data_IF_193521590064
#
_entry.id   IF_193521590064
#
_cell.length_a   1.000
_cell.length_b   1.000
_cell.length_c   1.000
_cell.angle_alpha   90.00
_cell.angle_beta   90.00
_cell.angle_gamma   90.00
#
_symmetry.space_group_name_H-M   'P 1'
#
loop_
_entity.id
_entity.type
_entity.pdbx_description
1 polymer ?
#
# COMPACT_ATOMS: atom_id res chain seq x y z
N UNK A 1 -2.56 17.28 8.78
CA UNK A 1 -3.20 15.97 7.57
C UNK A 1 -3.79 15.13 8.04
N UNK A 2 -4.45 14.23 7.70
CA UNK A 2 -4.67 12.65 8.10
C UNK A 2 -4.49 11.56 7.15
N UNK A 3 -2.80 11.10 7.44
CA UNK A 3 -2.22 10.22 6.85
C UNK A 3 -2.97 8.54 7.45
N UNK A 4 -2.82 7.31 6.95
CA UNK A 4 -3.22 6.28 7.10
C UNK A 4 -2.09 5.52 7.47
N UNK A 5 -2.01 3.93 8.23
CA UNK A 5 -1.65 3.04 7.14
C UNK A 5 -2.39 1.93 7.80
N UNK A 6 -2.25 0.89 6.54
CA UNK A 6 -2.90 -0.31 6.98
C UNK A 6 -2.15 -2.02 6.73
N UNK A 7 -2.40 -3.30 7.33
CA UNK A 7 -2.24 -4.20 6.92
C UNK A 7 -3.32 -4.67 5.37
N UNK A 8 -2.47 -4.96 4.31
CA UNK A 8 -2.47 -5.71 3.45
C UNK A 8 -2.76 -6.75 3.62
N UNK A 9 -4.29 -7.96 3.81
CA UNK A 9 -4.25 -9.65 4.33
C UNK A 9 -3.60 -10.00 2.79
N UNK A 10 -2.98 -10.98 2.98
CA UNK A 10 -2.60 -12.07 1.72
C UNK A 10 -1.67 -11.55 0.80
N UNK A 11 -0.77 -10.33 1.49
CA UNK A 11 0.11 -9.79 0.33
C UNK A 11 1.39 -9.30 1.06
N UNK A 12 2.85 -10.39 1.19
CA UNK A 12 3.75 -10.34 1.08
C UNK A 12 4.54 -10.82 -0.07
N UNK A 13 5.52 -9.58 -0.68
CA UNK A 13 6.09 -9.52 -1.28
C UNK A 13 7.30 -10.63 -1.37
N UNK A 14 7.90 -10.48 -0.34
CA UNK A 14 9.64 -11.06 0.30
C UNK A 14 8.70 -12.73 0.83
N UNK A 15 7.82 -13.20 0.06
CA UNK A 15 7.10 -14.68 0.57
C UNK A 15 6.96 -14.75 -1.04
N UNK A 16 6.78 -13.94 -2.19
CA UNK A 16 6.13 -14.26 -3.72
C UNK A 16 4.44 -14.09 -3.46
N UNK A 17 4.16 -13.12 -2.46
CA UNK A 17 2.71 -12.84 -2.40
C UNK A 17 2.35 -11.03 -3.11
N UNK A 18 2.54 -10.73 -4.42
CA UNK A 18 2.46 -9.46 -4.80
C UNK A 18 1.41 -8.91 -3.97
N UNK A 19 1.94 -7.42 -3.60
CA UNK A 19 1.02 -6.48 -3.44
C UNK A 19 0.00 -6.05 -4.85
N UNK A 20 -0.91 -5.91 -5.01
CA UNK A 20 -1.53 -6.00 -5.89
C UNK A 20 -2.49 -4.18 -5.62
N UNK A 21 -2.58 -3.91 -4.57
CA UNK A 21 -2.95 -2.34 -4.25
C UNK A 21 -2.90 -2.02 -3.20
N UNK A 22 -2.13 -1.09 -2.99
CA UNK A 22 -1.46 0.12 -3.85
C UNK A 22 -0.17 -0.24 -4.80
N UNK A 23 -0.54 0.20 -6.06
CA UNK A 23 1.09 -0.10 -6.94
C UNK A 23 2.45 0.99 -6.66
N UNK A 24 3.55 0.16 -5.71
CA UNK A 24 4.53 1.29 -5.19
C UNK A 24 5.56 0.80 -6.23
N UNK A 25 5.34 0.51 -7.02
CA UNK A 25 6.89 0.20 -8.10
C UNK A 25 7.62 1.28 -8.38
N UNK A 26 9.36 0.90 -8.19
CA UNK A 26 10.33 2.05 -8.77
C UNK A 26 9.85 2.37 -10.03
N UNK A 27 10.07 3.81 -10.03
CA UNK A 27 9.90 4.83 -11.67
C UNK A 27 8.45 4.34 -12.52
N UNK A 28 8.09 4.02 -11.73
CA UNK A 28 5.82 3.93 -12.26
C UNK A 28 5.40 5.09 -11.02
N UNK A 29 4.65 6.05 -11.76
CA UNK A 29 3.40 6.89 -10.80
C UNK A 29 2.94 6.10 -9.70
N UNK A 30 3.31 5.97 -8.14
CA UNK A 30 2.27 5.45 -7.84
C UNK A 30 0.69 5.68 -7.55
N UNK A 31 0.22 4.06 -7.25
CA UNK A 31 -1.62 4.04 -7.52
C UNK A 31 -2.40 3.12 -5.89
N UNK A 32 -3.14 3.81 -5.80
CA UNK A 32 -4.17 3.25 -5.32
C UNK A 32 -5.73 3.38 -5.88
N UNK A 33 -6.46 1.89 -5.98
CA UNK A 33 -7.72 1.72 -6.80
C UNK A 33 -8.69 1.15 -6.66
N UNK A 34 -8.72 -0.19 -5.61
CA UNK A 34 -9.45 -0.61 -5.26
C UNK A 34 -9.78 -0.94 -3.96
N UNK A 35 -8.59 -0.90 -3.59
CA UNK A 35 -8.44 -1.31 -1.97
C UNK A 35 -8.63 -0.23 -0.97
N UNK A 36 -9.31 -0.48 0.18
CA UNK A 36 -9.47 0.50 0.97
C UNK A 36 -10.49 1.55 0.48
N UNK A 37 -11.98 1.69 -0.12
CA UNK A 37 -12.84 2.70 -0.46
C UNK A 37 -12.87 3.63 0.90
N UNK A 38 -12.57 2.99 1.54
CA UNK A 38 -13.08 3.67 3.35
C UNK A 38 -11.93 5.04 3.43
N UNK A 39 -10.63 4.43 3.28
CA UNK A 39 -9.53 5.38 3.41
C UNK A 39 -9.27 6.10 1.96
N UNK A 40 -9.54 5.77 0.78
CA UNK A 40 -9.36 6.45 -0.20
C UNK A 40 -10.31 7.74 -0.83
N UNK A 41 -11.52 7.79 0.20
CA UNK A 41 -12.29 8.92 0.19
C UNK A 41 -11.87 9.95 1.02
N UNK A 42 -11.51 9.24 2.04
CA UNK A 42 -11.14 10.30 3.51
C UNK A 42 -9.87 10.96 3.14
N UNK A 43 -8.53 10.16 3.20
CA UNK A 43 -7.66 11.08 2.23
C UNK A 43 -7.74 12.31 1.55
N UNK A 44 -6.72 13.63 1.75
CA UNK A 44 -6.54 14.76 0.82
C UNK A 44 -5.31 14.81 0.27
N UNK A 45 -4.62 15.58 -0.60
CA UNK A 45 -3.60 15.88 -0.82
C UNK A 45 -2.36 16.17 0.03
N UNK A 46 -1.50 15.19 -0.55
CA UNK A 46 0.02 15.75 1.07
C UNK A 46 -0.46 14.78 1.97
N UNK A 47 -1.29 14.29 1.91
CA UNK A 47 -1.58 12.71 2.88
C UNK A 47 -0.87 11.55 2.73
N UNK A 48 -0.48 11.05 3.59
CA UNK A 48 0.21 9.59 3.23
C UNK A 48 -0.82 8.10 3.33
N UNK A 49 -0.23 7.17 2.34
CA UNK A 49 -0.61 5.98 3.04
C UNK A 49 0.61 5.15 2.80
N UNK A 50 0.42 4.59 3.96
CA UNK A 50 1.65 3.12 4.42
C UNK A 50 0.61 1.67 4.04
N UNK A 51 1.45 1.11 3.86
CA UNK A 51 0.76 -0.79 3.67
C UNK A 51 1.47 -1.80 4.03
N UNK A 52 1.10 -2.65 5.20
CA UNK A 52 2.20 -3.56 5.29
C UNK A 52 1.66 -4.97 5.00
N UNK A 53 2.38 -5.53 5.24
CA UNK A 53 2.41 -7.11 4.76
C UNK A 53 1.44 -7.79 5.51
N UNK A 54 0.90 -8.62 4.65
CA UNK A 54 -0.11 -9.62 5.94
C UNK A 54 0.23 -10.47 6.14
N UNK A 55 0.01 -11.34 7.34
CA UNK A 55 0.43 -12.58 8.24
C UNK A 55 0.58 -13.42 7.18
N UNK A 56 1.73 -14.39 7.12
CA UNK A 56 1.97 -15.21 5.98
C UNK A 56 2.39 -16.50 7.40
N UNK A 57 2.15 -16.39 8.31
CA UNK A 57 2.05 -17.37 10.03
C UNK A 57 3.29 -16.94 11.06
N UNK A 58 3.02 -17.48 11.90
CA UNK A 58 3.96 -17.54 13.40
C UNK A 58 5.08 -17.10 13.41
N UNK A 59 6.12 -17.36 12.45
CA UNK A 59 7.44 -17.08 12.26
C UNK A 59 7.83 -16.14 11.34
N UNK A 60 6.87 -15.70 10.43
CA UNK A 60 7.43 -15.10 9.75
C UNK A 60 6.59 -13.28 9.95
N UNK A 61 7.61 -12.04 10.37
CA UNK A 61 7.30 -11.15 10.86
C UNK A 61 6.60 -9.95 9.51
N UNK A 62 5.68 -9.50 9.94
CA UNK A 62 5.00 -8.66 9.22
C UNK A 62 5.86 -7.30 8.80
N UNK A 63 5.99 -6.63 7.96
CA UNK A 63 6.39 -5.67 7.96
C UNK A 63 6.17 -4.47 7.09
N UNK A 64 6.65 -2.89 7.41
CA UNK A 64 5.75 -1.52 6.49
C UNK A 64 6.42 -2.45 4.76
N UNK A 65 5.88 -2.67 3.97
CA UNK A 65 6.24 -2.77 3.08
C UNK A 65 6.29 -1.44 2.08
N UNK A 66 5.93 -0.12 2.32
CA UNK A 66 5.87 1.38 1.81
C UNK A 66 4.63 1.45 1.80
N UNK A 67 4.93 3.34 1.03
CA UNK A 67 4.05 3.64 1.26
C UNK A 67 4.15 5.21 0.02
N UNK A 68 2.73 5.87 -0.64
CA UNK A 68 2.74 7.23 -1.12
C UNK A 68 2.57 8.34 -0.58
N UNK A 69 2.89 9.39 -0.86
CA UNK A 69 2.02 10.62 -0.51
C UNK A 69 0.92 11.02 -2.10
N UNK A 70 -0.28 11.65 -1.85
CA UNK A 70 -0.92 11.53 -2.42
C UNK A 70 -0.97 12.82 -2.87
N UNK A 71 -0.84 12.95 -4.45
CA UNK A 71 -0.83 13.87 -5.46
C UNK A 71 -1.83 14.51 -6.16
N UNK A 72 -2.84 13.35 -6.30
CA UNK A 72 -3.90 13.82 -7.16
C UNK A 72 -4.84 12.87 -6.60
N UNK A 73 -6.30 13.12 -7.09
CA UNK A 73 -7.48 12.16 -6.56
C UNK A 73 -8.57 11.94 -7.80
N UNK A 74 -8.45 11.17 -8.57
CA UNK A 74 -9.64 11.13 -9.83
C UNK A 74 -10.80 10.44 -9.00
N UNK A 75 -12.23 10.84 -9.58
CA UNK A 75 -13.41 10.61 -9.11
C UNK A 75 -13.51 9.38 -9.22
N UNK A 76 -12.99 8.68 -10.40
CA UNK A 76 -13.41 7.60 -10.44
C UNK A 76 -12.16 6.38 -11.07
N UNK A 77 -12.57 5.11 -11.09
CA UNK A 77 -11.70 4.39 -12.00
C UNK A 77 -12.00 4.45 -13.51
N UNK A 78 -12.72 5.36 -14.20
CA UNK A 78 -13.34 5.45 -15.80
C UNK A 78 -12.20 6.38 -16.19
N UNK A 79 -12.05 7.38 -15.31
CA UNK A 79 -10.94 8.79 -15.32
C UNK A 79 -9.51 7.95 -15.57
N UNK A 80 -9.08 7.04 -14.53
CA UNK A 80 -7.73 5.93 -14.30
C UNK A 80 -7.71 5.18 -15.57
N UNK A 81 -8.48 4.26 -15.86
CA UNK A 81 -8.40 3.98 -17.21
C UNK A 81 -7.64 4.26 -18.39
N UNK A 82 -8.36 6.19 -18.47
CA UNK A 82 -7.38 6.44 -19.73
C UNK A 82 -5.81 7.15 -19.09
N UNK A 83 -5.86 6.97 -17.96
CA UNK A 83 -5.08 8.15 -17.70
C UNK A 83 -3.60 6.94 -17.42
N UNK A 84 -3.98 5.72 -16.69
CA UNK A 84 -2.97 5.06 -16.72
C UNK A 84 -3.28 3.26 -17.00
N UNK A 85 -3.34 2.86 -18.60
CA UNK A 85 -3.30 2.20 -19.19
C UNK A 85 -2.67 0.73 -18.46
N UNK A 86 -1.62 1.08 -18.07
CA UNK A 86 -0.74 0.18 -17.61
C UNK A 86 -1.13 -0.24 -16.11
N UNK A 87 -1.80 0.08 -15.76
CA UNK A 87 -2.75 -0.24 -14.49
C UNK A 87 -3.89 -0.88 -14.52
N UNK A 88 -4.41 -0.99 -15.77
CA UNK A 88 -5.84 -1.77 -15.85
C UNK A 88 -5.41 -3.34 -15.83
N UNK A 89 -6.67 -3.75 -15.47
CA UNK A 89 -6.69 -5.37 -15.07
C UNK A 89 -5.96 -6.05 -16.02
N UNK A 90 -5.05 -6.74 -15.20
CA UNK A 90 -4.33 -7.97 -16.33
C UNK A 90 -4.04 -9.41 -15.36
N UNK A 91 -4.09 -10.26 -16.31
CA UNK A 91 -3.81 -11.37 -15.79
C UNK A 91 -2.55 -12.22 -16.13
N UNK A 92 -1.73 -12.74 -15.93
CA UNK A 92 -0.37 -13.43 -16.40
C UNK A 92 -0.54 -15.17 -16.41
N UNK A 93 0.04 -15.46 -17.17
CA UNK A 93 -0.40 -17.02 -17.48
C UNK A 93 -0.43 -18.02 -16.00
N UNK A 94 0.06 -17.24 -15.57
CA UNK A 94 -0.46 -18.65 -14.04
C UNK A 94 -1.64 -17.93 -12.99
N UNK A 95 -2.35 -16.90 -14.20
CA UNK A 95 -3.50 -16.37 -12.86
C UNK A 95 -3.40 -15.37 -11.93
N UNK A 96 -1.87 -15.02 -12.11
CA UNK A 96 -1.61 -14.22 -11.16
C UNK A 96 -2.38 -12.72 -11.46
N UNK A 97 -2.98 -12.00 -10.85
CA UNK A 97 -3.26 -10.40 -11.16
C UNK A 97 -2.57 -9.53 -10.57
N UNK A 98 -2.15 -8.37 -11.67
CA UNK A 98 -1.90 -7.44 -11.95
C UNK A 98 -2.72 -6.23 -12.30
N UNK A 99 -2.12 -5.39 -11.98
CA UNK A 99 -2.82 -3.84 -12.06
C UNK A 99 -4.39 -3.58 -11.12
N UNK A 100 -4.29 -2.20 -10.99
CA UNK A 100 -5.84 -1.72 -9.72
C UNK A 100 -7.07 -1.29 -9.93
N UNK A 101 -7.13 -0.61 -11.68
CA UNK A 101 -8.30 -0.73 -12.42
C UNK A 101 -9.13 -1.86 -12.57
N UNK A 102 -10.21 -2.15 -12.13
CA UNK A 102 -11.01 -3.11 -11.85
C UNK A 102 -12.23 -2.78 -13.17
N UNK A 103 -12.44 -1.28 -13.99
CA UNK A 103 -13.18 -1.12 -15.13
C UNK A 103 -12.93 -1.70 -16.09
N UNK A 104 -13.93 -1.99 -17.17
CA UNK A 104 -13.80 -2.15 -18.80
C UNK A 104 -13.69 -0.43 -19.24
N UNK A 105 -13.36 -0.40 -20.68
CA UNK A 105 -13.38 0.51 -21.71
C UNK A 105 -14.72 1.25 -21.13
N UNK A 106 -15.99 0.46 -21.40
CA UNK A 106 -17.28 1.22 -21.15
C UNK A 106 -17.53 1.57 -19.48
N UNK A 107 -16.89 1.61 -18.60
CA UNK A 107 -17.05 1.83 -17.23
C UNK A 107 -17.63 0.49 -16.54
N UNK A 108 -17.93 -0.51 -17.26
CA UNK A 108 -18.26 -1.87 -16.12
C UNK A 108 -17.27 -2.68 -15.31
N UNK A 109 -18.07 -3.04 -14.47
CA UNK A 109 -17.36 -4.03 -13.27
C UNK A 109 -16.41 -4.94 -14.67
N UNK A 110 -14.94 -5.20 -14.34
CA UNK A 110 -14.50 -6.14 -15.11
C UNK A 110 -14.89 -7.67 -14.71
N UNK A 111 -15.27 -8.53 -15.54
CA UNK A 111 -16.11 -9.90 -15.10
C UNK A 111 -15.04 -10.53 -14.32
N UNK A 112 -13.89 -10.59 -14.30
CA UNK A 112 -12.42 -11.70 -13.74
C UNK A 112 -11.93 -10.51 -12.26
N UNK A 113 -12.42 -9.34 -11.70
CA UNK A 113 -12.20 -8.66 -10.72
C UNK A 113 -13.31 -9.62 -10.02
N UNK A 114 -13.17 -10.21 -8.70
CA UNK A 114 -14.17 -10.86 -7.31
C UNK A 114 -14.59 -9.74 -6.44
N UNK A 115 -14.09 -8.68 -6.45
CA UNK A 115 -14.25 -7.64 -5.38
C UNK A 115 -16.09 -7.25 -5.39
N UNK A 116 -16.76 -7.33 -4.15
CA UNK A 116 -18.09 -6.89 -4.02
C UNK A 116 -17.97 -5.34 -3.95
N UNK A 117 -18.69 -4.98 -3.90
CA UNK A 117 -19.62 -3.22 -4.11
C UNK A 117 -18.65 -2.47 -4.26
N UNK A 118 -19.02 -2.60 -6.02
CA UNK A 118 -18.08 -2.28 -7.06
C UNK A 118 -18.22 -0.69 -7.17
N UNK A 119 -19.67 -0.19 -7.06
CA UNK A 119 -19.86 1.16 -6.59
C UNK A 119 -19.29 2.15 -5.96
N UNK A 120 -18.67 2.22 -5.09
CA UNK A 120 -17.73 2.13 -3.64
C UNK A 120 -16.39 1.82 -4.07
N UNK A 121 -15.71 0.95 -5.15
CA UNK A 121 -14.87 0.66 -4.92
C UNK A 121 -14.07 1.29 -6.27
N UNK A 122 -14.61 1.90 -7.49
CA UNK A 122 -14.54 2.38 -8.62
C UNK A 122 -14.27 4.33 -8.16
N UNK A 123 -14.79 4.43 -7.23
CA UNK A 123 -14.47 6.19 -6.71
C UNK A 123 -13.31 6.32 -6.20
N UNK A 124 -12.83 7.81 -6.19
CA UNK A 124 -11.75 7.95 -5.50
C UNK A 124 -10.25 7.69 -6.11
N UNK A 125 -10.23 7.36 -7.13
CA UNK A 125 -8.54 6.59 -7.25
C UNK A 125 -7.39 7.49 -7.20
N UNK A 126 -6.62 7.19 -6.04
CA UNK A 126 -5.78 7.73 -5.68
C UNK A 126 -4.51 7.69 -6.73
N UNK A 127 -4.04 8.91 -7.10
CA UNK A 127 -2.75 8.68 -7.67
C UNK A 127 -1.45 9.96 -7.00
N UNK A 128 -0.62 9.03 -6.40
CA UNK A 128 0.79 9.64 -5.55
C UNK A 128 1.73 10.01 -6.46
N UNK A 129 2.79 10.71 -5.63
CA UNK A 129 4.14 11.05 -5.40
C UNK A 129 4.74 10.11 -4.93
N UNK A 130 6.02 10.42 -4.68
CA UNK A 130 7.24 10.45 -3.71
C UNK A 130 7.00 8.84 -3.18
N UNK A 131 6.87 8.02 -4.25
CA UNK A 131 6.96 6.29 -3.06
C UNK A 131 8.05 6.18 -2.62
N UNK A 132 8.18 4.78 -1.60
CA UNK A 132 8.85 4.70 -0.93
C UNK A 132 8.58 3.10 -0.66
N UNK A 133 9.44 1.92 -1.12
CA UNK A 133 8.93 1.07 -0.78
C UNK A 133 10.22 -0.05 -0.74
N UNK A 134 9.78 -1.19 -0.08
CA UNK A 134 11.19 -2.23 0.20
C UNK A 134 10.71 -3.06 -1.01
N UNK A 135 11.83 -3.64 -1.90
CA UNK A 135 11.46 -4.11 -2.60
C UNK A 135 13.01 -4.93 -3.19
N UNK A 136 14.12 -4.96 -2.51
CA UNK A 136 15.56 -6.03 -2.71
C UNK A 136 15.17 -7.33 -1.83
N UNK A 137 15.36 -8.03 -1.42
CA UNK A 137 15.59 -9.35 -0.07
C UNK A 137 16.00 -8.40 1.06
N UNK A 138 17.29 -7.96 0.60
CA UNK A 138 17.46 -7.02 1.81
C UNK A 138 17.03 -5.91 2.59
N UNK A 139 16.52 -4.79 1.49
CA UNK A 139 15.51 -4.14 2.64
C UNK A 139 14.41 -5.34 3.31
N UNK A 140 13.92 -6.10 2.37
CA UNK A 140 12.75 -6.79 3.15
C UNK A 140 13.19 -7.29 4.50
N UNK A 141 14.27 -7.92 4.11
CA UNK A 141 14.91 -8.72 5.60
C UNK A 141 15.33 -7.61 7.00
N UNK A 142 15.67 -6.28 6.05
CA UNK A 142 15.64 -5.83 7.52
C UNK A 142 14.01 -4.83 8.11
N UNK A 143 13.09 -4.79 6.88
CA UNK A 143 12.30 -4.35 7.19
C UNK A 143 11.21 -5.41 8.22
N UNK A 144 11.12 -6.77 8.08
CA UNK A 144 10.82 -7.82 9.38
C UNK A 144 11.83 -7.49 10.13
N UNK A 145 13.23 -6.87 10.76
CA UNK A 145 13.58 -7.02 11.74
C UNK A 145 13.06 -5.93 12.51
N UNK A 146 12.78 -4.81 11.91
CA UNK A 146 13.10 -3.64 12.16
C UNK A 146 11.55 -2.96 12.32
N UNK A 147 10.35 -3.29 11.64
CA UNK A 147 8.95 -2.39 11.48
C UNK A 147 8.30 -2.74 12.91
N UNK A 148 8.53 -3.56 13.67
CA UNK A 148 7.81 -3.34 15.23
C UNK A 148 8.60 -2.24 16.02
N UNK A 149 9.53 -2.50 15.83
CA UNK A 149 10.46 -1.30 16.65
C UNK A 149 10.01 0.02 15.67
N UNK A 150 10.02 0.38 15.00
CA UNK A 150 10.19 1.65 14.12
C UNK A 150 8.81 1.81 15.41
N UNK A 151 7.81 1.10 14.55
CA UNK A 151 6.14 1.55 14.58
C UNK A 151 5.86 1.47 16.14
N UNK A 152 6.42 0.78 17.04
CA UNK A 152 6.21 0.68 18.64
C UNK A 152 6.60 2.30 19.06
N UNK A 153 7.98 2.71 18.57
CA UNK A 153 8.59 4.17 18.57
C UNK A 153 7.77 5.01 18.24
N UNK A 154 7.12 5.14 16.72
CA UNK A 154 5.82 6.21 16.43
C UNK A 154 4.91 6.34 16.93
N UNK A 155 4.64 5.13 17.79
CA UNK A 155 3.26 5.06 17.87
C UNK A 155 3.29 5.27 19.67
N UNK A 156 4.22 5.34 20.29
CA UNK A 156 4.62 5.34 21.76
C UNK A 156 4.07 4.09 22.21
N UNK A 157 4.26 2.86 22.10
CA UNK A 157 3.81 1.30 22.62
C UNK A 157 5.16 0.80 22.87
N UNK A 158 6.04 0.98 23.12
CA UNK A 158 7.42 0.23 23.67
C UNK A 158 7.05 -1.18 23.79
N UNK A 159 5.67 -1.74 24.55
CA UNK A 159 5.76 -3.21 24.93
C UNK A 159 4.86 -3.48 23.45
N UNK A 160 4.94 -3.22 22.77
CA UNK A 160 4.29 -3.84 21.79
C UNK A 160 5.33 -4.81 20.61
N UNK A 161 5.11 -5.95 20.59
CA UNK A 161 5.59 -6.72 19.80
C UNK A 161 5.58 -7.26 18.39
N UNK A 162 3.88 -7.18 17.81
CA UNK A 162 3.87 -7.20 16.92
C UNK A 162 2.82 -5.94 16.28
N UNK A 163 2.83 -5.95 14.71
CA UNK A 163 2.15 -4.78 14.42
C UNK A 163 0.80 -4.80 15.11
N UNK A 164 0.17 -5.62 14.76
CA UNK A 164 -1.41 -5.73 15.41
C UNK A 164 -1.83 -4.99 17.01
N UNK A 165 -1.01 -5.50 17.72
CA UNK A 165 -0.46 -4.41 18.62
C UNK A 165 -0.57 -3.06 18.65
N UNK A 166 -0.13 -2.75 17.77
CA UNK A 166 0.62 -1.58 17.50
C UNK A 166 -0.84 -0.45 16.83
N UNK A 167 -1.29 -0.92 15.74
CA UNK A 167 -1.94 -0.57 14.53
C UNK A 167 -3.31 -1.14 14.57
N UNK A 168 -3.53 -2.12 14.99
CA UNK A 168 -4.49 -3.36 15.10
C UNK A 168 -4.29 -3.94 13.24
N UNK A 169 -5.90 -3.21 12.63
CA UNK A 169 -6.05 -3.47 10.84
C UNK A 169 -5.68 -2.31 10.45
N UNK A 170 -5.71 -0.88 10.99
CA UNK A 170 -5.31 -0.09 10.39
C UNK A 170 -5.45 1.15 11.16
N UNK A 171 -4.71 2.28 10.73
CA UNK A 171 -4.85 3.67 11.99
C UNK A 171 -4.40 4.80 11.09
N UNK A 172 -4.74 5.94 12.21
CA UNK A 172 -4.45 7.15 11.09
C UNK A 172 -3.19 7.45 11.62
N UNK A 173 -2.84 8.21 11.35
CA UNK A 173 -1.19 9.09 11.73
C UNK A 173 -1.22 10.17 11.68
N UNK A 174 -0.66 10.90 12.34
CA UNK A 174 -0.41 12.46 12.39
C UNK A 174 0.82 12.52 11.66
N UNK A 175 0.97 14.00 11.04
CA UNK A 175 1.78 14.59 9.54
C UNK A 175 3.18 13.75 10.25
N UNK A 176 3.77 14.09 11.65
CA UNK A 176 4.77 13.75 11.95
C UNK A 176 5.23 11.69 12.08
N UNK A 177 4.01 11.76 12.50
CA UNK A 177 4.29 9.98 12.67
C UNK A 177 4.43 9.12 10.87
N UNK A 178 3.52 10.26 9.89
CA UNK A 178 3.68 9.79 8.51
C UNK A 178 5.01 10.30 8.21
N UNK A 179 5.77 11.08 8.66
CA UNK A 179 6.87 11.79 8.24
C UNK A 179 8.24 10.24 8.79
N UNK A 180 8.19 10.27 10.32
CA UNK A 180 8.96 9.42 10.98
C UNK A 180 8.68 7.95 10.20
N UNK A 181 7.81 7.39 10.21
CA UNK A 181 7.60 5.93 9.32
C UNK A 181 8.11 6.17 7.71
N UNK A 182 7.83 6.93 7.05
CA UNK A 182 8.65 7.44 5.24
C UNK A 182 10.24 7.32 5.71
N UNK A 183 10.78 8.71 6.40
CA UNK A 183 12.08 8.76 7.09
C UNK A 183 12.90 7.34 7.18
N UNK A 184 12.25 6.28 8.19
CA UNK A 184 12.63 5.30 8.34
C UNK A 184 13.00 4.33 7.64
N UNK A 185 11.91 4.10 6.47
CA UNK A 185 11.90 3.40 5.36
C UNK A 185 13.12 3.71 4.39
N UNK A 186 13.40 4.88 3.99
CA UNK A 186 14.46 5.58 3.55
C UNK A 186 16.00 5.09 4.48
N UNK A 187 16.06 5.28 5.28
CA UNK A 187 16.69 5.01 6.19
C UNK A 187 17.62 3.32 6.17
N UNK A 188 16.14 2.69 6.07
CA UNK A 188 16.41 1.39 5.85
C UNK A 188 17.11 0.51 4.25
N UNK A 189 16.38 1.54 3.30
CA UNK A 189 16.96 1.62 2.21
C UNK A 189 18.03 1.67 2.12
N UNK A 190 18.80 2.74 2.16
CA UNK A 190 20.13 3.15 2.15
C UNK A 190 21.49 2.40 3.19
N UNK A 191 20.90 1.99 3.76
CA UNK A 191 21.36 1.12 4.59
C UNK A 191 21.59 -0.61 3.93
N UNK A 192 20.17 -0.74 3.33
CA UNK A 192 20.50 -2.18 2.56
C UNK A 192 21.67 -2.11 1.13
N UNK A 193 21.94 -0.84 1.20
CA UNK A 193 23.08 -0.35 -0.23
C UNK A 193 23.99 -0.15 0.03
N UNK A 194 24.62 -0.20 1.31
CA UNK A 194 25.82 -0.25 2.41
C UNK A 194 26.17 -1.97 2.44
#
# INVERSE_FOLDING_TARGET
MSSYIFISPGSDPGMGRPLADPILRAGARPTMGTCRPDLRRLVKLGDHIFVISGSMGKRVNQYVIGGLEIDSKLEDQIAAFDAFPENRLTFDESGQRHGNIIVTAEGLHDPRDSHGNFDKRIRNYLVGKNPVALETPREIELGRERSVSILSNVFDKPEATTIRQIIGRFRKLSDDQAYRIRSALDDLKREARS
#
